data_IF_241280429482
#
_entry.id   IF_241280429482
#
_cell.length_a   1.000
_cell.length_b   1.000
_cell.length_c   1.000
_cell.angle_alpha   90.00
_cell.angle_beta   90.00
_cell.angle_gamma   90.00
#
_symmetry.space_group_name_H-M   'P 1'
#
loop_
_entity.id
_entity.type
_entity.pdbx_description
1 polymer ?
#
# COMPACT_ATOMS: atom_id res chain seq x y z
N UNK A 1 6.40 -1.93 20.28
CA UNK A 1 5.69 -2.42 19.20
C UNK A 1 4.76 -1.67 17.87
N UNK A 2 4.46 -0.74 18.88
CA UNK A 2 3.71 0.21 17.77
C UNK A 2 4.17 0.49 16.52
N UNK A 3 5.42 0.77 16.81
CA UNK A 3 6.12 1.30 14.97
C UNK A 3 5.79 0.15 13.69
N UNK A 4 6.08 -1.03 14.69
CA UNK A 4 6.23 -2.45 13.34
C UNK A 4 5.13 -2.43 12.66
N UNK A 5 4.12 -2.00 13.40
CA UNK A 5 2.44 -2.09 12.74
C UNK A 5 2.23 -1.46 11.81
N UNK A 6 2.67 -0.38 12.03
CA UNK A 6 2.49 0.87 10.73
C UNK A 6 2.95 0.50 9.61
N UNK A 7 4.25 0.12 9.84
CA UNK A 7 4.51 -1.08 8.42
C UNK A 7 4.33 -1.89 7.98
N UNK A 8 3.57 -2.61 8.72
CA UNK A 8 2.82 -4.14 8.01
C UNK A 8 1.41 -3.61 7.77
N UNK A 9 0.77 -2.44 8.30
CA UNK A 9 -0.63 -2.05 7.53
C UNK A 9 0.02 -0.65 6.38
N UNK A 10 1.51 -0.20 6.21
CA UNK A 10 1.51 0.22 4.96
C UNK A 10 1.78 -0.73 3.56
N UNK A 11 2.63 -2.24 4.01
CA UNK A 11 2.41 -3.39 3.40
C UNK A 11 1.14 -3.71 2.95
N UNK A 12 -0.03 -4.31 3.84
CA UNK A 12 -1.51 -4.41 3.32
C UNK A 12 -2.29 -3.20 2.59
N UNK A 13 -1.68 -2.20 2.90
CA UNK A 13 -2.42 -1.37 2.16
C UNK A 13 -2.14 -1.19 0.60
N UNK A 14 -0.61 -1.87 0.44
CA UNK A 14 0.07 -1.81 -1.23
C UNK A 14 -0.48 -2.83 -1.63
N UNK A 15 -0.29 -3.73 -1.32
CA UNK A 15 -1.23 -4.94 -1.47
C UNK A 15 -2.78 -5.31 -2.21
N UNK A 16 -3.48 -4.58 -1.23
CA UNK A 16 -4.54 -4.12 -1.28
C UNK A 16 -4.65 -3.24 -2.81
N UNK A 17 -4.15 -2.28 -2.99
CA UNK A 17 -3.91 -1.33 -4.08
C UNK A 17 -3.55 -2.32 -5.43
N UNK A 18 -2.36 -3.08 -5.61
CA UNK A 18 -2.25 -4.27 -6.41
C UNK A 18 -3.18 -4.78 -6.85
N UNK A 19 -3.93 -5.40 -5.42
CA UNK A 19 -5.05 -7.00 -5.79
C UNK A 19 -5.91 -6.04 -6.79
N UNK A 20 -6.56 -4.38 -6.27
CA UNK A 20 -7.70 -3.97 -6.59
C UNK A 20 -7.11 -3.53 -8.25
N UNK A 21 -6.00 -3.16 -8.36
CA UNK A 21 -5.39 -3.05 -9.57
C UNK A 21 -5.62 -3.84 -10.77
N UNK A 22 -5.17 -5.03 -10.24
CA UNK A 22 -5.21 -6.74 -11.14
C UNK A 22 -6.52 -7.00 -11.39
N UNK A 23 -7.40 -6.65 -10.57
CA UNK A 23 -9.28 -7.03 -10.37
C UNK A 23 -9.92 -6.07 -11.96
N UNK A 24 -9.14 -4.80 -11.53
CA UNK A 24 -9.87 -3.80 -12.74
C UNK A 24 -9.50 -3.73 -14.14
N UNK A 25 -7.82 -4.24 -14.15
CA UNK A 25 -6.92 -4.54 -15.36
C UNK A 25 -8.06 -6.32 -15.96
N UNK A 26 -8.39 -6.74 -15.12
CA UNK A 26 -9.44 -7.78 -15.56
C UNK A 26 -10.96 -7.77 -15.82
N UNK A 27 -10.81 -6.34 -15.81
CA UNK A 27 -12.63 -5.97 -16.10
C UNK A 27 -13.57 -6.55 -15.48
N UNK A 28 -13.02 -7.10 -14.27
CA UNK A 28 -13.88 -7.79 -13.11
C UNK A 28 -14.66 -6.65 -12.45
N UNK A 29 -15.94 -6.78 -12.62
CA UNK A 29 -17.39 -6.56 -12.11
C UNK A 29 -17.46 -6.54 -10.68
N UNK A 30 -16.49 -7.35 -9.91
CA UNK A 30 -16.22 -7.15 -8.70
C UNK A 30 -15.87 -5.68 -7.48
N UNK A 31 -15.64 -4.69 -8.35
CA UNK A 31 -15.23 -3.81 -8.68
C UNK A 31 -16.07 -2.76 -8.19
N UNK A 32 -16.38 -1.98 -6.86
CA UNK A 32 -17.14 -0.37 -7.45
C UNK A 32 -16.34 0.55 -8.20
N UNK A 33 -17.24 1.10 -9.13
CA UNK A 33 -16.83 2.33 -10.11
C UNK A 33 -16.04 3.06 -9.62
N UNK A 34 -16.15 3.55 -7.75
CA UNK A 34 -15.58 4.55 -7.30
C UNK A 34 -13.72 3.86 -6.94
N UNK A 35 -13.33 2.72 -6.97
CA UNK A 35 -12.32 2.09 -6.87
C UNK A 35 -11.53 1.79 -8.17
N UNK A 36 -12.80 1.91 -8.97
CA UNK A 36 -12.03 1.45 -10.77
C UNK A 36 -10.84 2.67 -11.64
N UNK A 37 -10.02 1.87 -11.77
CA UNK A 37 -8.75 2.86 -12.03
C UNK A 37 -8.20 3.89 -10.78
N UNK A 38 -8.52 3.57 -10.07
CA UNK A 38 -7.58 3.62 -8.40
C UNK A 38 -6.56 2.94 -7.60
N UNK A 39 -6.63 1.96 -7.96
CA UNK A 39 -5.61 0.84 -7.43
C UNK A 39 -4.52 1.29 -7.43
N UNK A 40 -4.00 1.71 -8.82
CA UNK A 40 -2.54 1.91 -8.69
C UNK A 40 -2.53 3.60 -7.51
N UNK A 41 -3.32 4.05 -7.75
CA UNK A 41 -2.96 5.10 -6.90
C UNK A 41 -2.84 4.81 -5.09
N UNK A 42 -3.68 3.76 -4.94
CA UNK A 42 -3.56 2.99 -3.86
C UNK A 42 -2.26 2.27 -3.21
N UNK A 43 -1.67 1.34 -4.68
CA UNK A 43 -0.75 1.11 -4.31
C UNK A 43 0.77 2.16 -4.11
N UNK A 44 0.77 3.20 -4.84
CA UNK A 44 1.33 4.48 -4.67
C UNK A 44 1.94 5.00 -3.21
N UNK A 45 0.47 4.92 -2.99
CA UNK A 45 0.10 5.61 -1.31
C UNK A 45 0.90 4.27 -0.25
N UNK A 46 0.34 3.22 -0.16
CA UNK A 46 0.64 2.56 0.47
C UNK A 46 2.32 2.28 0.20
N UNK A 47 3.18 2.05 -0.71
CA UNK A 47 4.48 1.86 -0.86
C UNK A 47 5.35 3.11 -0.38
N UNK A 48 4.77 4.38 -0.61
CA UNK A 48 5.10 5.29 -0.31
C UNK A 48 5.29 5.30 1.42
N UNK A 49 4.34 4.88 2.04
CA UNK A 49 4.02 4.58 3.37
C UNK A 49 5.11 3.74 4.22
N UNK A 50 5.15 2.71 3.48
CA UNK A 50 5.66 1.54 4.31
C UNK A 50 7.59 2.19 3.86
N UNK A 51 7.88 2.85 2.64
CA UNK A 51 9.42 3.35 2.30
C UNK A 51 9.98 4.50 3.20
N UNK A 52 8.66 5.86 3.65
CA UNK A 52 9.26 6.19 4.69
C UNK A 52 9.29 5.82 5.70
N UNK A 53 8.51 4.66 6.67
CA UNK A 53 8.98 4.12 7.77
C UNK A 53 10.10 2.92 7.61
N UNK A 54 10.93 2.43 6.42
CA UNK A 54 11.69 2.03 6.09
C UNK A 54 13.34 3.00 6.79
N UNK A 55 12.92 4.00 6.18
CA UNK A 55 13.85 5.45 6.13
C UNK A 55 14.03 5.94 7.79
N UNK A 56 12.89 5.96 8.00
CA UNK A 56 13.01 6.38 9.78
C UNK A 56 13.57 5.31 10.15
N UNK A 57 12.84 3.74 10.49
CA UNK A 57 13.39 2.90 11.23
C UNK A 57 15.30 2.83 10.53
N UNK A 58 15.67 2.99 9.55
CA UNK A 58 17.10 2.62 9.19
C UNK A 58 18.06 4.22 9.72
N UNK A 59 17.74 5.27 9.99
CA UNK A 59 18.36 5.70 10.78
C UNK A 59 17.68 5.85 12.49
N UNK A 60 17.06 5.44 12.99
CA UNK A 60 16.95 4.76 14.34
C UNK A 60 18.15 3.91 14.88
N UNK A 61 18.58 2.96 13.37
CA UNK A 61 19.33 2.34 14.30
C UNK A 61 20.88 2.38 14.07
N UNK A 62 21.37 3.44 13.62
CA UNK A 62 22.43 4.28 13.48
C UNK A 62 23.37 5.24 14.80
N UNK A 63 22.62 4.88 15.60
CA UNK A 63 22.73 5.35 17.15
C UNK A 63 23.07 4.50 17.92
#
# INVERSE_FOLDING_TARGET
MTKKKFAIIGLLISILGVLIYFLDSNDSNLLPDILKGKGLLIAIIGSSFSFFYSLYKKNKKGK
#
